data_IF_182051036811
#
_entry.id   IF_182051036811
#
_cell.length_a   1.000
_cell.length_b   1.000
_cell.length_c   1.000
_cell.angle_alpha   90.00
_cell.angle_beta   90.00
_cell.angle_gamma   90.00
#
_symmetry.space_group_name_H-M   'P 1'
#
loop_
_entity.id
_entity.type
_entity.pdbx_description
1 polymer ?
#
# COMPACT_ATOMS: atom_id res chain seq x y z
N UNK A 1 -6.63 15.85 4.46
CA UNK A 1 -7.83 15.93 4.28
C UNK A 1 -8.16 14.61 3.60
N UNK A 2 -7.52 13.43 3.77
CA UNK A 2 -8.10 11.86 3.18
C UNK A 2 -8.46 11.22 4.08
N UNK A 3 -8.22 11.69 4.95
CA UNK A 3 -9.33 10.78 6.33
C UNK A 3 -10.50 10.89 6.48
N UNK A 4 -11.46 11.15 5.32
CA UNK A 4 -12.38 11.00 5.00
C UNK A 4 -13.06 10.93 3.48
N UNK A 5 -11.62 10.26 3.05
CA UNK A 5 -12.36 9.95 1.69
C UNK A 5 -12.64 8.41 1.61
N UNK A 6 -13.89 8.11 1.01
CA UNK A 6 -14.37 6.70 1.29
C UNK A 6 -14.47 6.38 -0.54
N UNK A 7 -13.65 5.18 -0.91
CA UNK A 7 -13.77 4.75 -2.20
C UNK A 7 -14.97 3.86 -2.02
N UNK A 8 -15.95 4.35 -3.26
CA UNK A 8 -17.19 3.39 -3.85
C UNK A 8 -16.77 2.48 -4.65
N UNK A 9 -16.78 1.24 -4.03
CA UNK A 9 -16.76 0.02 -5.17
C UNK A 9 -17.74 -0.06 -5.44
N UNK A 10 -18.25 -0.29 -7.00
CA UNK A 10 -19.51 -0.32 -7.62
C UNK A 10 -19.62 -0.87 -9.24
N UNK A 11 -19.70 -2.07 -8.69
CA UNK A 11 -19.71 -3.03 -10.36
C UNK A 11 -21.30 -3.88 -10.61
N UNK A 12 -21.65 -4.00 -11.59
CA UNK A 12 -23.12 -5.05 -11.54
C UNK A 12 -22.52 -6.52 -11.46
N UNK A 13 -23.73 -7.26 -11.11
CA UNK A 13 -23.68 -8.76 -11.03
C UNK A 13 -23.64 -9.33 -12.12
N UNK A 14 -22.19 -10.43 -12.53
CA UNK A 14 -21.55 -11.23 -13.87
C UNK A 14 -21.45 -12.31 -13.67
N UNK A 15 -20.93 -12.62 -15.13
CA UNK A 15 -19.85 -13.76 -15.21
C UNK A 15 -18.66 -13.01 -16.03
N UNK A 16 -17.84 -14.25 -16.11
CA UNK A 16 -16.64 -14.42 -16.76
C UNK A 16 -16.48 -15.73 -17.71
N UNK A 17 -15.71 -15.73 -18.88
CA UNK A 17 -15.99 -16.86 -20.01
C UNK A 17 -15.61 -18.39 -19.25
N UNK A 18 -14.97 -18.01 -18.33
CA UNK A 18 -14.69 -19.54 -17.27
C UNK A 18 -15.88 -20.07 -16.67
N UNK A 19 -16.92 -19.17 -16.55
CA UNK A 19 -17.90 -19.53 -15.30
C UNK A 19 -18.43 -18.97 -14.05
N UNK A 20 -17.43 -18.30 -14.36
CA UNK A 20 -16.89 -17.81 -12.46
C UNK A 20 -18.02 -16.64 -12.68
N UNK A 21 -18.96 -16.74 -11.46
CA UNK A 21 -19.95 -15.71 -11.14
C UNK A 21 -19.62 -14.88 -9.50
N UNK A 22 -20.30 -13.65 -9.99
CA UNK A 22 -20.54 -12.54 -9.25
C UNK A 22 -21.32 -11.38 -8.83
N UNK A 23 -21.94 -11.50 -7.25
CA UNK A 23 -22.60 -10.69 -7.09
C UNK A 23 -22.70 -8.92 -7.50
N UNK A 24 -23.69 -8.21 -7.30
CA UNK A 24 -23.15 -7.00 -7.84
C UNK A 24 -22.85 -6.56 -6.68
N UNK A 25 -21.94 -5.08 -6.45
CA UNK A 25 -21.21 -4.72 -5.35
C UNK A 25 -21.56 -3.32 -5.42
N UNK A 26 -22.12 -2.55 -4.44
CA UNK A 26 -22.46 -1.25 -4.20
C UNK A 26 -21.86 -0.83 -2.83
N UNK A 27 -20.92 -0.65 -2.49
CA UNK A 27 -20.29 0.32 -1.18
C UNK A 27 -19.25 0.89 -0.88
N UNK A 28 -19.23 1.51 0.05
CA UNK A 28 -18.25 2.55 0.31
C UNK A 28 -17.32 2.28 1.58
N UNK A 29 -16.11 1.94 1.47
CA UNK A 29 -15.02 1.35 2.21
C UNK A 29 -14.17 2.74 2.57
N UNK A 30 -13.79 2.82 4.06
CA UNK A 30 -13.25 3.81 4.13
C UNK A 30 -11.66 3.77 4.36
N UNK A 31 -10.81 4.35 3.48
CA UNK A 31 -9.38 4.28 3.49
C UNK A 31 -8.58 3.97 4.75
N UNK A 32 -8.97 3.67 5.73
CA UNK A 32 -8.63 3.37 6.68
C UNK A 32 -7.12 3.19 6.93
N UNK A 33 -6.09 2.61 6.36
CA UNK A 33 -4.79 1.69 6.79
C UNK A 33 -3.85 2.86 5.96
N UNK A 34 -4.66 4.00 5.25
CA UNK A 34 -4.03 4.98 4.80
C UNK A 34 -3.33 6.23 6.11
N UNK A 35 -4.31 6.03 6.78
CA UNK A 35 -4.10 6.70 8.39
C UNK A 35 -3.82 5.70 9.83
N UNK A 36 -3.73 4.70 9.51
CA UNK A 36 -3.50 3.60 10.71
C UNK A 36 -2.12 3.99 11.16
N UNK A 37 -1.76 3.44 12.58
CA UNK A 37 -0.68 3.04 13.12
C UNK A 37 0.05 1.83 12.02
N UNK A 38 1.34 1.87 11.51
CA UNK A 38 2.14 1.02 11.10
C UNK A 38 2.15 -0.33 12.29
N UNK A 39 2.08 0.18 13.78
CA UNK A 39 1.67 -1.28 14.82
C UNK A 39 0.37 -2.06 14.34
N UNK A 40 -0.65 -1.32 14.39
CA UNK A 40 -1.99 -1.59 13.97
C UNK A 40 -1.86 -2.51 12.85
N UNK A 41 -1.17 -1.90 11.78
CA UNK A 41 -1.20 -3.25 10.38
C UNK A 41 -0.37 -4.12 10.18
N UNK A 42 0.83 -3.96 11.31
CA UNK A 42 1.28 -5.36 11.63
C UNK A 42 0.78 -6.37 12.35
N UNK A 43 -0.67 -6.15 12.84
CA UNK A 43 -1.43 -6.94 13.28
C UNK A 43 -2.37 -7.74 12.36
N UNK A 44 -2.20 -7.56 11.05
CA UNK A 44 -3.08 -8.07 9.93
C UNK A 44 -1.91 -9.20 9.33
N UNK A 45 -1.19 -9.12 10.33
CA UNK A 45 0.31 -10.13 9.29
C UNK A 45 0.27 -11.82 9.85
N UNK A 46 -0.11 -12.82 9.17
CA UNK A 46 -0.02 -14.28 9.26
C UNK A 46 0.74 -14.48 10.37
N UNK A 47 1.89 -14.06 11.09
CA UNK A 47 2.35 -14.50 11.99
C UNK A 47 2.07 -14.03 13.70
N UNK A 48 1.10 -13.31 13.80
CA UNK A 48 0.78 -12.20 14.65
C UNK A 48 -1.11 -12.44 15.00
N UNK A 49 -1.89 -11.79 15.96
CA UNK A 49 -3.27 -11.59 15.79
C UNK A 49 -3.80 -12.23 14.48
N UNK A 50 -3.27 -11.82 13.21
CA UNK A 50 -3.75 -11.56 12.23
C UNK A 50 -3.91 -12.86 11.55
N UNK A 51 -3.57 -14.48 12.49
CA UNK A 51 -3.27 -15.59 11.76
C UNK A 51 -4.83 -16.41 11.43
N UNK A 52 -5.34 -16.52 10.52
CA UNK A 52 -6.78 -17.00 9.70
C UNK A 52 -7.44 -16.02 9.68
N UNK A 53 -7.16 -14.48 9.14
CA UNK A 53 -7.39 -13.68 8.38
C UNK A 53 -7.59 -13.96 6.92
N UNK A 54 -8.40 -13.84 6.19
CA UNK A 54 -8.17 -13.70 4.77
C UNK A 54 -7.44 -13.23 4.09
N UNK A 55 -7.13 -13.72 3.37
CA UNK A 55 -5.80 -13.06 2.04
C UNK A 55 -6.29 -11.22 1.91
N UNK A 56 -7.12 -10.65 1.88
CA UNK A 56 -8.05 -9.75 0.89
C UNK A 56 -7.73 -8.90 2.17
N UNK A 57 -8.12 -9.27 3.37
CA UNK A 57 -7.84 -8.34 4.65
C UNK A 57 -6.29 -7.82 4.85
N UNK A 58 -5.52 -9.23 4.90
CA UNK A 58 -4.13 -9.03 4.96
C UNK A 58 -3.07 -7.96 4.18
N UNK A 59 -3.74 -7.88 2.79
CA UNK A 59 -3.68 -7.39 1.26
C UNK A 59 -4.21 -6.04 1.73
N UNK A 60 -5.03 -5.50 2.35
CA UNK A 60 -6.04 -4.32 1.78
C UNK A 60 -5.03 -3.24 2.45
N UNK A 61 -4.51 -2.69 3.52
CA UNK A 61 -3.67 -1.92 3.29
C UNK A 61 -2.49 -1.23 2.43
N UNK A 62 -2.22 -2.50 1.12
CA UNK A 62 -1.66 -2.28 -0.30
C UNK A 62 -3.02 -1.53 -0.90
N UNK A 63 -3.88 -2.17 -1.05
CA UNK A 63 -4.94 -1.89 -1.92
C UNK A 63 -5.29 -0.74 -1.56
N UNK A 64 -5.81 0.01 -0.45
CA UNK A 64 -6.22 1.17 -0.23
C UNK A 64 -5.29 2.01 -0.60
N UNK A 65 -3.87 1.95 -0.80
CA UNK A 65 -2.61 2.76 -1.25
C UNK A 65 -3.35 3.12 -2.71
N UNK A 66 -3.29 1.59 -3.45
CA UNK A 66 -3.30 1.85 -5.25
C UNK A 66 -4.96 2.08 -5.51
N UNK A 67 -5.60 2.00 -4.46
CA UNK A 67 -7.07 2.66 -5.06
C UNK A 67 -7.60 3.92 -5.02
N UNK A 68 -6.39 4.33 -3.55
CA UNK A 68 -6.39 6.02 -3.45
C UNK A 68 -5.61 7.23 -4.44
N UNK A 69 -4.59 6.18 -5.60
CA UNK A 69 -3.88 6.79 -6.21
C UNK A 69 -4.49 7.84 -7.43
N UNK A 70 -5.71 7.05 -7.94
CA UNK A 70 -6.68 7.97 -8.85
C UNK A 70 -7.28 8.45 -8.21
N UNK A 71 -7.52 8.72 -7.20
CA UNK A 71 -8.67 9.57 -6.58
C UNK A 71 -7.88 10.80 -5.76
N UNK A 72 -6.87 10.91 -5.93
CA UNK A 72 -5.56 11.93 -5.59
C UNK A 72 -5.37 12.39 -7.17
N UNK A 73 -5.23 11.49 -7.94
CA UNK A 73 -4.94 12.13 -9.00
C UNK A 73 -6.10 13.25 -9.69
N UNK A 74 -7.64 12.72 -9.18
CA UNK A 74 -8.13 13.60 -10.03
C UNK A 74 -8.51 14.66 -9.04
N UNK A 75 -8.63 14.72 -7.72
CA UNK A 75 -8.98 16.12 -7.05
C UNK A 75 -8.06 15.91 -5.93
N UNK A 76 -6.80 16.34 -6.06
CA UNK A 76 -5.78 16.80 -5.16
C UNK A 76 -5.24 18.05 -5.96
N UNK A 77 -5.63 18.60 -4.88
CA UNK A 77 -4.96 20.36 -5.09
C UNK A 77 -3.33 20.21 -5.73
N UNK A 78 -2.89 19.46 -5.04
CA UNK A 78 -1.32 19.54 -5.25
C UNK A 78 -0.77 18.34 -6.12
N UNK A 79 -1.75 18.57 -7.83
CA UNK A 79 -1.01 17.93 -8.52
C UNK A 79 0.54 17.15 -9.46
N UNK A 80 1.64 18.20 -8.95
CA UNK A 80 2.70 17.64 -9.45
C UNK A 80 3.07 17.01 -8.43
N UNK A 81 2.73 16.96 -6.53
CA UNK A 81 2.99 15.83 -5.97
C UNK A 81 2.69 14.74 -6.09
N UNK A 82 1.53 14.46 -6.94
CA UNK A 82 0.84 13.05 -7.08
C UNK A 82 1.94 12.75 -8.40
N UNK A 83 1.46 13.60 -9.73
CA UNK A 83 2.96 12.80 -9.87
C UNK A 83 4.34 12.65 -9.61
N UNK A 84 4.88 13.60 -9.14
CA UNK A 84 6.40 13.24 -8.60
C UNK A 84 6.29 12.05 -7.44
N UNK A 85 4.83 11.36 -6.80
CA UNK A 85 5.15 10.10 -6.07
C UNK A 85 4.82 9.21 -6.64
N UNK A 86 4.06 9.09 -7.66
CA UNK A 86 3.83 7.96 -8.31
C UNK A 86 4.91 7.73 -9.17
N UNK A 87 6.16 8.69 -9.68
CA UNK A 87 6.91 8.86 -10.22
C UNK A 87 8.27 7.92 -9.43
N UNK A 88 8.20 7.98 -8.20
CA UNK A 88 9.24 7.51 -7.00
C UNK A 88 9.04 6.11 -6.94
N UNK A 89 7.37 6.18 -6.67
CA UNK A 89 6.72 4.85 -6.80
C UNK A 89 7.31 3.54 -8.08
N UNK A 90 7.44 4.12 -9.24
CA UNK A 90 7.51 2.98 -10.55
C UNK A 90 8.98 3.66 -10.57
N UNK A 91 9.87 4.42 -9.98
CA UNK A 91 11.63 4.27 -10.02
C UNK A 91 11.98 3.41 -8.90
N UNK A 92 11.71 3.08 -7.98
CA UNK A 92 12.10 2.21 -7.22
C UNK A 92 11.12 0.73 -6.67
N UNK A 93 9.85 0.98 -7.20
CA UNK A 93 9.08 -0.50 -7.53
C UNK A 93 8.93 -1.47 -6.75
N UNK A 94 8.39 -1.17 -5.49
CA UNK A 94 8.06 -2.26 -4.62
C UNK A 94 7.01 -2.74 -4.93
N UNK A 95 7.16 -3.94 -5.29
CA UNK A 95 5.79 -4.81 -5.20
C UNK A 95 4.84 -4.39 -4.21
N UNK A 96 4.10 -4.18 -4.20
CA UNK A 96 3.10 -3.88 -3.04
C UNK A 96 2.58 -5.21 -3.08
N UNK A 97 2.01 -6.12 -3.81
CA UNK A 97 1.26 -7.61 -3.92
C UNK A 97 2.13 -8.87 -3.35
N UNK A 98 3.51 -8.30 -3.41
CA UNK A 98 4.37 -9.80 -3.25
C UNK A 98 3.92 -10.62 -2.21
N UNK A 99 4.33 -10.11 -0.80
CA UNK A 99 3.92 -10.51 0.30
C UNK A 99 2.82 -9.56 1.46
N UNK A 100 2.54 -10.29 2.39
CA UNK A 100 1.66 -9.47 3.75
C UNK A 100 2.35 -8.66 4.49
N UNK A 101 3.72 -8.75 4.45
CA UNK A 101 4.15 -7.60 5.35
C UNK A 101 4.90 -6.59 4.28
N UNK A 102 5.11 -6.79 3.20
CA UNK A 102 5.00 -5.38 1.91
C UNK A 102 3.91 -5.03 1.85
N UNK A 103 2.60 -5.55 2.29
CA UNK A 103 1.37 -4.79 1.66
C UNK A 103 0.94 -3.99 3.10
N UNK A 104 1.20 -4.53 4.19
CA UNK A 104 1.15 -3.97 5.78
C UNK A 104 1.83 -2.79 5.97
N UNK A 105 3.53 -2.50 4.97
CA UNK A 105 4.51 -1.46 5.17
C UNK A 105 3.97 -0.55 4.23
N UNK A 106 3.32 -0.86 3.15
CA UNK A 106 2.95 -0.15 1.82
C UNK A 106 2.48 1.41 1.98
N UNK A 107 1.44 1.75 3.43
CA UNK A 107 1.02 3.20 3.57
C UNK A 107 1.93 3.72 4.04
N UNK A 108 2.81 3.11 5.02
CA UNK A 108 4.01 4.38 5.48
C UNK A 108 4.71 4.13 4.55
N UNK A 109 5.13 3.25 3.60
CA UNK A 109 6.28 3.60 2.13
C UNK A 109 5.85 4.66 1.26
N UNK A 110 4.51 4.47 1.10
CA UNK A 110 3.89 5.86 0.14
C UNK A 110 3.82 6.87 0.95
N UNK A 111 3.64 6.89 1.73
CA UNK A 111 3.27 8.72 2.64
C UNK A 111 4.85 8.94 2.82
N UNK A 112 6.24 8.17 3.18
CA UNK A 112 7.53 8.72 3.25
C UNK A 112 8.14 8.76 1.77
N UNK A 113 7.46 8.28 0.46
CA UNK A 113 7.50 8.41 -1.04
C UNK A 113 6.80 10.09 -1.18
N UNK A 114 5.85 10.24 -0.78
CA UNK A 114 5.05 11.28 -0.61
C UNK A 114 5.56 12.77 -0.09
N UNK A 115 6.41 12.30 1.38
CA UNK A 115 6.86 13.29 1.85
C UNK A 115 8.41 14.01 1.22
N UNK A 116 9.03 13.32 0.52
CA UNK A 116 10.72 13.31 -0.33
C UNK A 116 10.01 13.41 -2.20
N UNK A 117 8.67 13.87 -2.33
CA UNK A 117 8.53 14.14 -3.71
C UNK A 117 9.44 15.11 -3.79
N UNK A 118 9.34 16.31 -3.77
CA UNK A 118 9.72 17.42 -3.87
C UNK A 118 11.37 17.85 -2.50
N UNK A 119 12.06 16.57 -2.15
CA UNK A 119 13.35 16.29 -1.22
C UNK A 119 14.05 16.48 -2.12
N UNK A 120 15.30 16.03 -1.30
CA UNK A 120 16.76 15.63 -1.54
C UNK A 120 16.91 13.60 -2.11
N UNK A 121 16.96 13.50 -3.04
CA UNK A 121 17.09 12.23 -3.24
C UNK A 121 18.10 11.60 -2.48
N UNK A 122 19.36 12.14 -1.85
CA UNK A 122 20.25 11.36 -1.00
C UNK A 122 19.29 10.62 0.13
N UNK A 123 18.92 11.88 0.95
CA UNK A 123 17.86 11.36 1.98
C UNK A 123 16.60 10.37 1.99
N UNK A 124 16.06 10.64 0.73
CA UNK A 124 14.82 9.81 0.26
C UNK A 124 15.24 8.41 -0.54
N UNK A 125 16.38 7.80 -0.65
CA UNK A 125 17.27 7.03 -0.88
C UNK A 125 17.66 5.84 0.25
N UNK A 126 18.07 7.09 1.18
CA UNK A 126 18.24 6.30 2.61
C UNK A 126 17.46 5.98 3.03
N UNK A 127 16.32 6.88 2.85
CA UNK A 127 14.48 6.23 3.71
C UNK A 127 14.04 5.01 2.85
N UNK A 128 13.73 5.25 1.97
CA UNK A 128 13.39 4.35 0.76
C UNK A 128 13.97 2.83 1.39
N UNK A 129 15.49 2.93 1.28
CA UNK A 129 16.68 1.62 1.82
C UNK A 129 16.36 0.86 3.05
N UNK A 130 15.85 1.94 4.11
CA UNK A 130 15.45 0.98 5.70
C UNK A 130 14.08 1.24 5.69
N UNK A 131 13.75 1.45 4.71
CA UNK A 131 11.58 1.03 4.80
C UNK A 131 11.53 -0.61 4.87
N UNK A 132 10.42 -0.61 5.79
CA UNK A 132 10.33 -2.03 6.32
C UNK A 132 9.64 -2.59 4.63
N UNK A 133 8.62 -2.01 4.03
CA UNK A 133 8.50 -2.20 3.08
C UNK A 133 9.45 -2.77 1.74
N UNK A 134 10.81 -2.01 1.80
CA UNK A 134 11.52 -2.57 0.50
C UNK A 134 12.24 -3.77 1.49
N UNK A 135 12.82 -3.64 2.48
CA UNK A 135 13.20 -4.71 3.18
C UNK A 135 12.54 -5.73 3.16
N UNK A 136 11.45 -5.64 3.38
CA UNK A 136 10.70 -7.10 2.79
C UNK A 136 10.45 -7.54 1.43
N UNK A 137 10.76 -6.66 0.94
CA UNK A 137 10.20 -6.85 -0.55
C UNK A 137 11.81 -7.19 -1.01
N UNK A 138 12.78 -6.73 -0.64
CA UNK A 138 13.80 -7.83 -1.41
C UNK A 138 14.42 -8.63 -0.47
N UNK A 139 13.86 -9.22 0.44
CA UNK A 139 14.41 -10.67 1.35
C UNK A 139 15.28 -9.87 2.31
N UNK A 140 15.49 -8.67 2.62
CA UNK A 140 16.63 -7.97 3.37
C UNK A 140 16.19 -8.07 4.39
N UNK A 141 15.01 -8.30 5.22
CA UNK A 141 14.53 -7.67 6.73
C UNK A 141 15.51 -9.10 7.24
N UNK A 142 15.29 -10.68 6.65
CA UNK A 142 15.77 -12.02 7.33
C UNK A 142 17.32 -12.26 7.10
N UNK A 143 18.18 -10.95 6.32
CA UNK A 143 19.41 -10.70 6.23
C UNK A 143 20.12 -10.65 7.78
N UNK A 144 21.09 -11.79 7.60
CA UNK A 144 21.47 -11.80 8.67
C UNK A 144 23.45 -11.37 8.61
N UNK A 145 24.24 -10.58 9.49
CA UNK A 145 25.25 -10.65 9.25
C UNK A 145 26.14 -11.91 9.57
N UNK A 146 27.21 -12.78 9.19
CA UNK A 146 27.38 -13.81 9.84
C UNK A 146 28.59 -13.44 10.80
N UNK A 147 28.96 -13.83 11.70
CA UNK A 147 29.44 -13.07 12.59
C UNK A 147 31.13 -13.55 12.60
N UNK A 148 32.00 -12.50 12.72
CA UNK A 148 33.49 -12.86 11.98
C UNK A 148 34.52 -13.45 12.93
#
# INVERSE_FOLDING_TARGET
MLAAARLRISYPAGSDEDGNSWEALDEMRPLSALTADPADLVRLLDWGPGKGMEFSERARPAQEVIAAAPIRAVHATAQLREVMTQFWHDHFNVASGKDESTAAFFPAYDAMLRGHAFGNFRTMLGDVARSPAMLYYLNNADSAASPA
#
